data_IF_162195043778
#
_entry.id   IF_162195043778
#
_cell.length_a   1.000
_cell.length_b   1.000
_cell.length_c   1.000
_cell.angle_alpha   90.00
_cell.angle_beta   90.00
_cell.angle_gamma   90.00
#
_symmetry.space_group_name_H-M   'P 1'
#
loop_
_entity.id
_entity.type
_entity.pdbx_description
1 polymer ?
#
# COMPACT_ATOMS: atom_id res chain seq x y z
N UNK A 1 -28.77 -7.01 18.65
CA UNK A 1 -28.24 -5.86 18.59
C UNK A 1 -26.85 -5.12 18.53
N UNK A 2 -25.98 -6.28 18.36
CA UNK A 2 -24.63 -6.23 18.78
C UNK A 2 -23.96 -6.56 17.57
N UNK A 3 -24.54 -7.59 16.80
CA UNK A 3 -23.70 -7.70 15.44
C UNK A 3 -23.42 -6.52 14.51
N UNK A 4 -24.04 -5.94 14.42
CA UNK A 4 -24.46 -4.58 13.50
C UNK A 4 -23.33 -3.14 13.99
N UNK A 5 -22.84 -3.73 15.34
CA UNK A 5 -22.00 -2.27 15.71
C UNK A 5 -20.36 -2.89 15.34
N UNK A 6 -20.29 -4.22 15.82
CA UNK A 6 -19.04 -5.25 15.27
C UNK A 6 -18.38 -4.88 14.44
N UNK A 7 -19.74 -5.21 13.30
CA UNK A 7 -19.36 -5.45 11.83
C UNK A 7 -19.14 -3.97 11.67
N UNK A 8 -19.43 -3.16 11.84
CA UNK A 8 -18.95 -1.04 11.55
C UNK A 8 -17.78 -0.73 12.08
N UNK A 9 -17.41 -1.83 12.99
CA UNK A 9 -15.95 -1.45 14.15
C UNK A 9 -15.02 -2.10 13.22
N UNK A 10 -14.89 -3.61 12.59
CA UNK A 10 -14.25 -4.30 11.60
C UNK A 10 -13.89 -3.62 10.38
N UNK A 11 -14.81 -3.35 9.60
CA UNK A 11 -14.79 -2.01 8.39
C UNK A 11 -14.12 -1.02 9.38
N UNK A 12 -14.53 -0.43 9.54
CA UNK A 12 -13.31 0.83 10.17
C UNK A 12 -11.70 1.03 10.29
N UNK A 13 -12.09 -0.39 11.08
CA UNK A 13 -10.44 -0.88 11.03
C UNK A 13 -9.78 -1.29 9.94
N UNK A 14 -10.43 -1.78 9.10
CA UNK A 14 -10.07 -2.35 7.62
C UNK A 14 -9.61 -1.07 6.83
N UNK A 15 -11.24 0.06 6.95
CA UNK A 15 -10.08 1.22 6.04
C UNK A 15 -8.97 1.58 6.76
N UNK A 16 -9.06 1.86 8.18
CA UNK A 16 -7.65 2.82 8.80
C UNK A 16 -6.93 1.91 8.27
N UNK A 17 -6.79 0.26 8.54
CA UNK A 17 -5.47 -0.49 8.02
C UNK A 17 -4.87 -0.16 6.23
N UNK A 18 -6.25 0.40 5.95
CA UNK A 18 -6.03 0.60 4.60
C UNK A 18 -4.97 1.87 3.78
N UNK A 19 -5.58 2.78 4.56
CA UNK A 19 -5.32 4.11 4.97
C UNK A 19 -3.63 4.29 5.04
N UNK A 20 -3.45 3.25 6.52
CA UNK A 20 -2.24 3.60 6.69
C UNK A 20 -1.13 2.76 6.19
N UNK A 21 -1.63 1.77 5.46
CA UNK A 21 -0.87 1.21 4.38
C UNK A 21 -0.94 1.86 2.87
N UNK A 22 -1.35 2.54 2.60
CA UNK A 22 -1.14 3.47 1.14
C UNK A 22 0.08 4.45 1.85
N UNK A 23 -0.27 5.19 3.19
CA UNK A 23 0.43 6.20 3.98
C UNK A 23 1.99 5.88 3.89
N UNK A 24 2.22 4.18 4.22
CA UNK A 24 3.24 3.34 4.58
C UNK A 24 3.86 3.29 3.31
N UNK A 25 3.03 3.39 2.29
CA UNK A 25 3.59 2.89 0.71
C UNK A 25 3.91 4.22 0.30
N UNK A 26 3.76 5.57 0.14
CA UNK A 26 4.29 6.42 -0.36
C UNK A 26 5.18 7.15 0.57
N UNK A 27 5.59 6.83 1.79
CA UNK A 27 6.52 7.45 2.50
C UNK A 27 7.79 6.30 2.02
N UNK A 28 7.58 5.38 1.80
CA UNK A 28 8.72 4.53 1.44
C UNK A 28 9.00 4.80 0.16
N UNK A 29 8.32 5.05 -0.64
CA UNK A 29 8.67 5.37 -2.19
C UNK A 29 9.34 7.03 -2.31
N UNK A 30 8.95 7.80 -1.04
CA UNK A 30 9.73 8.73 -1.11
C UNK A 30 10.73 8.87 -0.33
N UNK A 31 10.90 7.72 0.73
CA UNK A 31 12.25 7.68 0.96
C UNK A 31 13.45 6.80 0.22
N UNK A 32 12.73 6.22 -0.66
CA UNK A 32 13.40 5.66 -1.48
C UNK A 32 14.24 6.41 -2.62
N UNK A 33 12.98 7.70 -3.29
CA UNK A 33 13.64 8.60 -4.32
C UNK A 33 14.55 9.39 -3.84
N UNK A 34 14.74 9.97 -2.20
CA UNK A 34 15.34 10.69 -1.55
C UNK A 34 16.65 9.80 -1.45
N UNK A 35 16.90 8.35 -0.84
CA UNK A 35 17.86 7.71 -0.76
C UNK A 35 18.84 7.72 -2.26
N UNK A 36 18.06 7.34 -3.44
CA UNK A 36 18.34 7.16 -4.43
C UNK A 36 19.08 8.74 -5.26
N UNK A 37 18.58 10.09 -5.05
CA UNK A 37 19.09 11.35 -5.07
C UNK A 37 20.28 11.66 -4.24
N UNK A 38 20.42 10.99 -3.31
CA UNK A 38 21.54 11.15 -2.38
C UNK A 38 22.58 10.43 -2.87
N UNK A 39 22.48 9.17 -3.44
CA UNK A 39 23.19 7.79 -4.13
C UNK A 39 23.63 6.95 -2.70
N UNK A 40 23.14 7.08 -1.16
CA UNK A 40 23.28 6.13 -0.37
C UNK A 40 22.60 4.72 -0.42
N UNK A 41 23.56 3.75 -0.64
CA UNK A 41 23.48 2.45 -0.34
C UNK A 41 22.82 1.92 0.59
N UNK A 42 23.46 2.40 1.71
CA UNK A 42 22.52 1.94 3.10
C UNK A 42 20.94 2.32 2.83
N UNK A 43 20.73 3.99 2.70
CA UNK A 43 19.68 4.09 2.77
C UNK A 43 18.37 3.36 1.51
N UNK A 44 19.10 3.03 0.17
CA UNK A 44 18.31 2.61 -0.51
C UNK A 44 17.81 1.40 -0.27
N UNK A 45 18.69 0.10 0.29
CA UNK A 45 18.56 -0.78 0.59
C UNK A 45 17.25 -0.73 1.75
N UNK A 46 17.48 0.10 2.89
CA UNK A 46 16.25 0.42 3.94
C UNK A 46 15.06 1.05 3.74
N UNK A 47 15.35 1.56 2.45
CA UNK A 47 14.00 1.87 1.74
C UNK A 47 13.60 0.62 0.99
N UNK A 48 13.82 0.21 -0.07
CA UNK A 48 13.43 -1.11 -0.80
C UNK A 48 12.83 -2.15 0.33
N UNK A 49 13.77 -2.23 1.75
CA UNK A 49 12.92 -3.71 2.36
C UNK A 49 11.54 -2.76 3.52
N UNK A 50 11.57 -0.77 3.42
CA UNK A 50 10.29 -0.76 3.70
C UNK A 50 9.24 -0.96 2.48
N UNK A 51 9.66 -0.52 1.68
CA UNK A 51 8.69 -0.95 0.65
C UNK A 51 8.10 -2.12 0.43
N UNK A 52 8.79 -2.83 0.73
CA UNK A 52 8.27 -4.61 0.68
C UNK A 52 7.72 -4.33 1.63
N UNK A 53 7.97 -4.34 2.73
CA UNK A 53 6.89 -4.00 3.73
C UNK A 53 5.91 -3.53 3.36
N UNK A 54 5.54 -2.15 3.37
CA UNK A 54 4.45 -1.86 2.53
C UNK A 54 3.46 -2.17 1.44
N UNK A 55 4.31 -2.94 0.57
CA UNK A 55 3.51 -4.46 -0.51
C UNK A 55 2.97 -5.15 0.47
N UNK A 56 3.34 -5.91 1.35
CA UNK A 56 2.55 -7.07 2.08
C UNK A 56 1.60 -6.00 2.85
N UNK A 57 1.96 -5.00 3.35
CA UNK A 57 0.62 -4.39 4.26
C UNK A 57 -0.47 -4.17 3.18
N UNK A 58 -0.33 -3.64 2.16
CA UNK A 58 -1.17 -2.88 1.27
C UNK A 58 -2.01 -4.80 0.97
N UNK A 59 -1.11 -5.30 0.17
CA UNK A 59 -1.56 -6.53 0.14
C UNK A 59 -2.66 -7.16 1.09
N UNK A 60 -2.41 -7.14 2.24
CA UNK A 60 -3.09 -7.59 3.77
C UNK A 60 -4.09 -6.95 3.43
N UNK A 61 -4.16 -5.35 3.62
CA UNK A 61 -5.83 -4.66 3.53
C UNK A 61 -6.65 -4.72 2.50
N UNK A 62 -6.06 -5.03 1.44
CA UNK A 62 -6.85 -5.55 -0.31
C UNK A 62 -7.69 -6.80 0.29
N UNK A 63 -6.76 -8.01 1.15
CA UNK A 63 -7.57 -9.51 1.40
C UNK A 63 -8.28 -9.29 2.25
N UNK A 64 -8.46 -7.99 3.43
CA UNK A 64 -8.95 -8.19 4.79
C UNK A 64 -10.36 -7.08 4.05
N UNK A 65 -10.25 -6.44 3.07
CA UNK A 65 -10.79 -5.17 3.08
C UNK A 65 -12.04 -6.50 1.76
N UNK A 66 -11.64 -7.31 1.07
CA UNK A 66 -12.31 -8.00 0.13
C UNK A 66 -12.54 -9.25 0.21
N UNK A 67 -12.46 -9.35 1.75
CA UNK A 67 -13.29 -10.70 2.55
C UNK A 67 -15.05 -9.82 2.76
N UNK A 68 -14.71 -8.76 3.49
CA UNK A 68 -16.44 -8.01 3.14
C UNK A 68 -17.22 -7.75 1.93
N UNK A 69 -18.61 -8.27 2.30
CA UNK A 69 -19.66 -8.32 1.39
C UNK A 69 -19.79 -7.33 0.66
N UNK A 70 -19.58 -6.92 -0.46
CA UNK A 70 -19.65 -5.29 -0.92
C UNK A 70 -20.88 -4.70 -1.34
N UNK A 71 -22.09 -5.76 -0.82
CA UNK A 71 -23.46 -5.01 -1.39
C UNK A 71 -24.07 -3.74 0.42
N UNK A 72 -23.04 -4.04 0.76
CA UNK A 72 -23.81 -3.35 2.31
C UNK A 72 -22.92 -1.85 2.62
N UNK A 73 -21.64 -2.02 2.12
CA UNK A 73 -20.77 -0.73 2.47
C UNK A 73 -19.84 -0.68 0.81
N UNK A 74 -20.58 -0.73 -0.12
CA UNK A 74 -19.98 -1.19 -1.78
C UNK A 74 -19.15 0.13 -2.08
N UNK A 75 -20.02 1.26 -2.10
CA UNK A 75 -18.78 2.51 -2.67
C UNK A 75 -17.78 2.85 -1.81
N UNK A 76 -17.69 2.81 -0.41
CA UNK A 76 -16.56 3.54 0.40
C UNK A 76 -15.55 2.67 0.37
N UNK A 77 -15.58 1.01 0.48
CA UNK A 77 -15.28 -0.08 0.39
C UNK A 77 -13.98 0.07 -1.03
N UNK A 78 -14.80 0.34 -1.86
CA UNK A 78 -14.38 -0.19 -3.38
C UNK A 78 -13.84 1.10 -3.70
N UNK A 79 -13.98 2.45 -3.12
CA UNK A 79 -13.06 3.28 -3.29
C UNK A 79 -11.67 3.20 -2.72
N UNK A 80 -11.72 2.57 -1.43
CA UNK A 80 -10.53 2.10 -0.57
C UNK A 80 -10.02 0.78 -1.40
N UNK A 81 -10.81 0.16 -2.00
CA UNK A 81 -9.47 -1.11 -2.72
C UNK A 81 -9.27 -0.42 -4.01
N UNK A 82 -9.68 0.67 -4.56
CA UNK A 82 -8.97 0.95 -5.62
C UNK A 82 -8.27 1.87 -5.48
N UNK A 83 -8.06 3.07 -4.33
CA UNK A 83 -6.90 3.21 -3.86
C UNK A 83 -5.83 2.42 -3.63
N UNK A 84 -5.52 1.39 -2.67
CA UNK A 84 -4.90 -0.17 -2.61
C UNK A 84 -4.48 -0.39 -3.71
N UNK A 85 -5.60 -0.77 -4.56
CA UNK A 85 -4.81 -1.31 -5.98
C UNK A 85 -3.93 -0.42 -6.88
N UNK A 86 -4.45 1.22 -6.89
CA UNK A 86 -3.37 2.00 -7.24
C UNK A 86 -1.97 1.98 -6.81
N UNK A 87 -2.01 2.48 -5.41
CA UNK A 87 -1.00 2.01 -4.63
C UNK A 87 0.36 1.18 -4.96
N UNK A 88 -0.61 -0.03 -5.08
CA UNK A 88 0.06 -1.40 -5.37
C UNK A 88 0.64 -1.75 -7.00
N UNK A 89 -0.03 -0.77 -7.49
CA UNK A 89 0.49 -0.68 -9.05
C UNK A 89 1.80 0.60 -9.22
N UNK A 90 1.54 1.19 -8.54
CA UNK A 90 2.73 2.32 -8.07
C UNK A 90 4.05 1.95 -7.68
N UNK A 91 3.56 1.08 -6.35
CA UNK A 91 5.02 0.51 -5.80
C UNK A 91 5.80 -0.82 -6.62
N UNK A 92 5.23 -1.08 -7.38
CA UNK A 92 5.19 -1.86 -8.46
C UNK A 92 6.39 -1.70 -9.87
N UNK A 93 5.25 -0.66 -10.24
CA UNK A 93 5.95 0.34 -11.03
C UNK A 93 7.25 0.93 -11.06
N UNK A 94 7.35 1.44 -9.62
CA UNK A 94 8.44 2.10 -8.97
C UNK A 94 9.76 1.13 -8.79
N UNK A 95 9.30 -0.16 -8.29
CA UNK A 95 10.66 -0.82 -7.70
C UNK A 95 11.03 -1.44 -9.52
N UNK A 96 10.60 -1.67 -11.08
CA UNK A 96 10.73 -2.21 -11.97
C UNK A 96 11.62 -1.13 -12.39
N UNK A 97 11.02 0.08 -12.26
CA UNK A 97 12.43 1.39 -12.61
C UNK A 97 13.84 1.23 -11.79
N UNK A 98 13.65 1.27 -10.31
CA UNK A 98 14.71 0.42 -9.84
C UNK A 98 15.39 -0.34 -9.87
N UNK A 99 14.86 -1.68 -10.18
CA UNK A 99 15.86 -2.82 -10.92
C UNK A 99 16.34 -2.76 -12.07
N UNK A 100 15.66 -2.08 -12.40
CA UNK A 100 16.38 -1.72 -14.30
C UNK A 100 17.21 -0.53 -14.20
N UNK A 101 18.95 -0.69 -14.36
CA UNK A 101 19.31 0.26 -15.04
C UNK A 101 19.10 0.20 -16.56
N UNK A 102 18.36 1.26 -16.98
CA UNK A 102 18.35 1.42 -18.46
C UNK A 102 19.97 1.67 -18.89
N UNK A 103 20.26 0.43 -19.11
CA UNK A 103 21.22 0.23 -20.44
C UNK A 103 21.31 1.25 -21.66
N UNK A 104 21.50 2.64 -21.44
CA UNK A 104 21.77 3.50 -22.22
C UNK A 104 22.55 2.65 -23.32
N UNK A 105 21.97 2.79 -24.69
CA UNK A 105 22.66 2.04 -25.62
C UNK A 105 22.67 3.71 -27.27
#
# INVERSE_FOLDING_TARGET
MVESQQHQQFIRHAVEAADAAILAAQEAEHELQGAITQADPNAIQRAQAKLGSAKRQVAEAEAQISSFDGDQYGQQLQQTIEQLHQAKQDLEANEDHYHTPKQVR
#
